data_IF_311935244368
#
_entry.id   IF_311935244368
#
_cell.length_a   1.000
_cell.length_b   1.000
_cell.length_c   1.000
_cell.angle_alpha   90.00
_cell.angle_beta   90.00
_cell.angle_gamma   90.00
#
_symmetry.space_group_name_H-M   'P 1'
#
loop_
_entity.id
_entity.type
_entity.pdbx_description
1 polymer ?
#
# COMPACT_ATOMS: atom_id res chain seq x y z
N UNK A 1 36.38 6.85 0.75
CA UNK A 1 35.75 8.16 0.88
C UNK A 1 35.17 7.54 2.54
N UNK A 2 35.11 9.09 3.20
CA UNK A 2 34.64 9.09 4.40
C UNK A 2 33.15 8.07 4.37
N UNK A 3 32.86 7.52 5.45
CA UNK A 3 30.89 7.04 5.08
C UNK A 3 30.66 8.39 5.59
N UNK A 4 29.53 9.19 5.19
CA UNK A 4 29.08 10.52 5.00
C UNK A 4 27.79 9.65 6.03
N UNK A 5 27.59 10.77 7.35
CA UNK A 5 26.39 10.40 8.13
C UNK A 5 25.73 10.97 7.04
N UNK A 6 24.12 10.00 7.75
CA UNK A 6 22.89 10.06 7.30
C UNK A 6 22.06 11.66 6.95
N UNK A 7 23.31 12.41 8.16
CA UNK A 7 21.97 13.43 8.08
C UNK A 7 22.79 14.66 6.80
N UNK A 8 24.03 14.28 6.42
CA UNK A 8 24.86 15.24 5.35
C UNK A 8 24.19 14.21 4.03
N UNK A 9 23.82 12.76 4.33
CA UNK A 9 22.85 12.22 3.27
C UNK A 9 21.63 12.58 2.72
N UNK A 10 20.86 12.81 3.34
CA UNK A 10 20.03 13.06 3.29
C UNK A 10 19.62 15.12 2.91
N UNK A 11 20.47 15.57 3.54
CA UNK A 11 21.25 16.74 2.88
C UNK A 11 20.84 17.17 1.59
N UNK A 12 22.27 15.67 0.67
CA UNK A 12 22.20 16.07 -0.15
C UNK A 12 21.01 15.72 -0.95
N UNK A 13 20.81 14.82 -0.62
CA UNK A 13 19.26 13.70 -1.50
C UNK A 13 18.53 15.10 -1.64
N UNK A 14 17.95 16.04 -0.88
CA UNK A 14 17.50 17.32 -0.91
C UNK A 14 17.68 18.68 -1.40
N UNK A 15 19.37 18.65 -1.91
CA UNK A 15 19.67 19.46 -1.74
C UNK A 15 19.19 20.67 -2.62
N UNK A 16 18.33 19.95 -3.55
CA UNK A 16 18.08 21.02 -4.93
C UNK A 16 15.95 21.02 -4.40
N UNK A 17 15.70 20.65 -2.94
CA UNK A 17 14.33 21.17 -2.45
C UNK A 17 14.26 22.40 -2.00
N UNK A 18 13.27 23.39 -2.69
CA UNK A 18 13.31 24.81 -1.90
C UNK A 18 12.85 24.93 -0.30
N UNK A 19 12.20 23.85 -0.45
CA UNK A 19 11.17 24.23 0.85
C UNK A 19 12.17 23.76 2.14
N UNK A 20 12.92 24.62 2.80
CA UNK A 20 13.53 24.32 4.63
C UNK A 20 12.65 23.49 5.03
N UNK A 21 11.25 24.11 5.53
CA UNK A 21 10.47 23.43 6.56
C UNK A 21 10.36 22.00 6.30
N UNK A 22 10.02 21.56 5.21
CA UNK A 22 10.12 20.77 4.70
C UNK A 22 11.65 19.43 5.14
N UNK A 23 12.43 19.96 4.35
CA UNK A 23 14.03 19.44 4.82
C UNK A 23 14.31 18.84 6.26
N UNK A 24 13.73 20.25 6.74
CA UNK A 24 13.26 20.09 8.61
C UNK A 24 12.97 19.06 9.16
N UNK A 25 11.72 18.99 8.67
CA UNK A 25 10.75 17.73 9.10
C UNK A 25 11.11 16.56 8.56
N UNK A 26 11.88 16.28 7.18
CA UNK A 26 12.47 14.86 7.25
C UNK A 26 13.66 14.66 7.65
N UNK A 27 14.56 15.38 8.44
CA UNK A 27 15.48 15.00 8.77
C UNK A 27 14.80 14.54 10.50
N UNK A 28 14.11 15.90 11.24
CA UNK A 28 13.77 15.38 12.75
C UNK A 28 12.67 14.06 12.55
N UNK A 29 12.15 13.96 11.26
CA UNK A 29 11.52 12.30 11.45
C UNK A 29 12.27 11.52 11.41
N UNK A 30 13.22 11.07 10.29
CA UNK A 30 14.33 9.80 10.02
C UNK A 30 15.02 10.18 11.53
N UNK A 31 15.07 10.85 11.99
CA UNK A 31 16.14 10.81 13.75
C UNK A 31 15.02 10.46 14.51
N UNK A 32 13.86 10.57 14.66
CA UNK A 32 12.24 10.33 15.84
C UNK A 32 12.76 8.43 15.21
N UNK A 33 12.80 8.09 14.39
CA UNK A 33 12.23 6.55 13.88
C UNK A 33 13.72 5.77 14.42
N UNK A 34 14.75 6.57 14.13
CA UNK A 34 15.89 5.85 14.07
C UNK A 34 16.26 5.35 15.91
N UNK A 35 15.88 6.77 16.68
CA UNK A 35 15.86 6.89 17.97
C UNK A 35 15.04 5.60 18.56
N UNK A 36 13.77 5.40 17.86
CA UNK A 36 12.48 4.30 18.41
C UNK A 36 12.88 2.73 17.75
N UNK A 37 13.81 3.10 17.10
CA UNK A 37 14.45 1.53 16.52
C UNK A 37 15.34 0.51 16.99
N UNK A 38 15.44 -0.65 16.68
CA UNK A 38 16.50 -1.26 17.48
C UNK A 38 17.38 -1.59 16.39
N UNK A 39 17.23 -1.84 14.99
CA UNK A 39 18.57 -1.56 13.89
C UNK A 39 18.75 -0.20 13.74
N UNK A 40 19.30 0.27 14.37
CA UNK A 40 19.81 2.05 13.76
C UNK A 40 20.65 1.65 12.34
N UNK A 41 21.42 0.68 12.81
CA UNK A 41 22.86 0.70 11.20
C UNK A 41 22.16 0.45 9.91
N UNK A 42 21.11 -0.80 9.88
CA UNK A 42 20.95 -1.09 8.46
C UNK A 42 19.22 0.30 8.24
N UNK A 43 19.31 1.15 8.98
CA UNK A 43 17.80 2.07 8.36
C UNK A 43 18.98 2.92 7.96
N UNK A 44 19.85 3.29 9.21
CA UNK A 44 20.82 4.48 8.77
C UNK A 44 21.32 4.20 6.99
N UNK A 45 22.11 2.86 7.36
CA UNK A 45 22.38 2.46 5.74
C UNK A 45 21.28 2.62 4.51
N UNK A 46 20.49 2.41 4.95
CA UNK A 46 19.14 2.39 3.61
C UNK A 46 18.66 3.96 3.25
N UNK A 47 18.21 5.00 4.71
CA UNK A 47 18.06 6.18 4.20
C UNK A 47 19.32 7.00 3.78
N UNK A 48 20.11 6.44 3.85
CA UNK A 48 22.06 7.29 3.11
C UNK A 48 21.92 6.77 2.11
N UNK A 49 20.99 5.70 1.42
CA UNK A 49 21.04 4.79 -0.11
C UNK A 49 20.63 5.95 -1.32
N UNK A 50 21.62 6.25 -2.09
CA UNK A 50 21.51 6.77 -3.76
C UNK A 50 21.18 6.18 -4.24
N UNK A 51 20.79 4.38 -3.74
CA UNK A 51 19.50 3.82 -4.89
C UNK A 51 18.45 4.67 -4.60
N UNK A 52 17.34 4.90 -5.25
CA UNK A 52 16.11 5.28 -4.86
C UNK A 52 15.17 5.20 -4.42
N UNK A 53 14.59 3.06 -4.82
CA UNK A 53 14.45 2.12 -4.28
C UNK A 53 14.30 1.93 -2.92
N UNK A 54 15.77 1.64 -2.60
CA UNK A 54 15.81 1.05 -1.12
C UNK A 54 15.55 2.24 -0.02
N UNK A 55 16.08 3.50 -0.67
CA UNK A 55 15.64 5.18 0.24
C UNK A 55 14.12 4.84 0.54
N UNK A 56 13.43 4.80 -0.58
CA UNK A 56 12.12 4.98 -0.31
C UNK A 56 11.27 3.96 0.22
N UNK A 57 11.73 2.73 0.42
CA UNK A 57 11.40 1.24 1.25
C UNK A 57 11.74 1.59 2.53
N UNK A 58 12.34 2.37 2.87
CA UNK A 58 12.93 2.43 4.70
C UNK A 58 12.20 4.28 4.70
N UNK A 59 12.26 4.84 4.02
CA UNK A 59 11.75 6.24 4.00
C UNK A 59 9.95 5.58 3.93
N UNK A 60 9.26 4.79 3.32
CA UNK A 60 7.98 4.19 3.21
C UNK A 60 7.55 4.01 4.86
N UNK A 61 8.37 3.45 5.72
CA UNK A 61 8.53 2.75 7.05
C UNK A 61 8.38 4.09 7.64
N UNK A 62 8.88 4.99 7.49
CA UNK A 62 9.12 6.72 8.83
C UNK A 62 8.17 7.33 8.28
N UNK A 63 7.44 6.96 6.73
CA UNK A 63 6.55 8.00 6.93
C UNK A 63 5.06 6.91 7.48
N UNK A 64 4.70 5.44 7.31
CA UNK A 64 3.90 5.05 8.56
C UNK A 64 4.01 5.34 9.64
N UNK A 65 4.96 5.67 10.68
CA UNK A 65 5.44 5.80 11.90
C UNK A 65 4.72 6.79 12.17
N UNK A 66 5.41 7.78 11.54
CA UNK A 66 5.08 9.42 11.31
C UNK A 66 3.34 9.66 11.57
N UNK A 67 2.96 8.33 10.74
CA UNK A 67 0.82 8.22 10.62
C UNK A 67 0.85 7.59 11.74
N UNK A 68 1.06 6.35 12.22
CA UNK A 68 0.87 6.09 13.58
C UNK A 68 0.94 7.03 14.50
N UNK A 69 2.27 7.68 14.89
CA UNK A 69 2.55 9.14 16.02
C UNK A 69 1.32 9.88 16.06
N UNK A 70 0.88 10.66 14.64
CA UNK A 70 0.02 11.51 14.48
C UNK A 70 -1.58 11.31 14.60
N UNK A 71 -1.99 10.01 14.57
CA UNK A 71 -3.10 9.44 14.87
C UNK A 71 -2.70 9.14 16.75
N UNK A 72 -2.15 9.22 17.44
CA UNK A 72 -2.14 8.43 18.62
C UNK A 72 -2.18 7.35 19.05
N UNK A 73 -1.42 6.40 18.27
CA UNK A 73 -1.47 4.97 18.53
C UNK A 73 -0.61 4.55 19.52
N UNK A 74 -0.77 3.49 20.11
CA UNK A 74 0.54 3.12 21.39
C UNK A 74 0.74 2.24 20.33
N UNK A 75 1.76 2.26 19.71
CA UNK A 75 2.93 1.01 18.74
C UNK A 75 3.74 1.06 19.59
N UNK A 76 5.07 0.15 18.71
CA UNK A 76 6.38 -0.97 18.82
C UNK A 76 6.71 -0.82 17.92
N UNK A 77 8.21 -0.96 17.56
CA UNK A 77 9.15 -1.95 16.63
C UNK A 77 9.18 -3.19 16.96
N UNK A 78 8.83 -4.31 17.00
CA UNK A 78 9.15 -5.24 17.11
C UNK A 78 10.76 -5.82 16.79
N UNK A 79 11.35 -6.68 17.78
CA UNK A 79 12.32 -7.12 17.01
C UNK A 79 12.84 -7.83 15.82
N UNK A 80 11.97 -8.89 15.56
CA UNK A 80 11.93 -9.00 14.63
C UNK A 80 10.31 -9.55 13.47
N UNK A 81 9.98 -9.86 12.61
CA UNK A 81 8.37 -9.83 11.95
C UNK A 81 8.34 -8.50 11.27
N UNK A 82 7.21 -8.25 11.82
CA UNK A 82 6.08 -6.91 11.24
C UNK A 82 6.69 -5.73 11.07
N UNK A 83 6.56 -4.66 10.60
CA UNK A 83 7.74 -3.33 11.09
C UNK A 83 7.30 -2.65 12.36
N UNK A 84 5.76 -3.23 12.79
CA UNK A 84 4.86 -2.41 13.78
C UNK A 84 3.83 -3.50 14.56
N UNK A 85 3.99 -3.15 15.80
CA UNK A 85 2.75 -3.81 16.65
C UNK A 85 2.26 -2.63 17.29
N UNK A 86 1.00 -2.78 16.84
CA UNK A 86 -0.36 -1.78 17.33
C UNK A 86 -0.99 -2.47 18.37
N UNK A 87 -1.33 -1.62 20.02
CA UNK A 87 -2.15 -2.20 21.14
C UNK A 87 -3.56 -1.12 20.44
N UNK A 88 -4.54 -2.28 20.31
CA UNK A 88 -5.72 -1.57 20.32
C UNK A 88 -6.74 -2.36 20.94
N UNK A 89 -7.23 -2.08 22.24
CA UNK A 89 -8.25 -2.34 22.99
C UNK A 89 -7.11 -3.93 23.10
N UNK A 90 -8.31 -5.11 23.44
CA UNK A 90 -7.48 -6.36 23.69
C UNK A 90 -7.03 -7.04 22.66
N UNK A 91 -6.32 -6.09 21.17
CA UNK A 91 -6.26 -7.08 19.92
C UNK A 91 -4.46 -6.18 19.86
N UNK A 92 -4.16 -7.17 19.09
CA UNK A 92 -2.72 -6.93 18.31
C UNK A 92 -2.68 -6.73 17.43
N UNK A 93 -2.73 -5.67 16.58
CA UNK A 93 -2.28 -5.09 15.28
C UNK A 93 -1.39 -5.51 14.58
N UNK A 94 -0.82 -6.25 13.84
CA UNK A 94 0.64 -5.88 13.55
C UNK A 94 0.49 -5.70 11.37
N UNK A 95 1.18 -3.98 11.29
CA UNK A 95 1.78 -3.75 10.16
C UNK A 95 2.54 -3.84 9.43
N UNK A 96 2.83 -4.86 8.13
CA UNK A 96 4.01 -4.85 7.58
C UNK A 96 4.38 -4.17 6.46
N UNK A 97 4.88 -3.05 6.36
CA UNK A 97 5.06 -2.12 4.67
C UNK A 97 5.91 -2.82 4.07
N UNK A 98 5.21 -2.30 2.12
CA UNK A 98 6.00 -2.68 1.33
C UNK A 98 6.04 -1.33 0.20
N UNK A 99 7.46 -1.05 -0.19
CA UNK A 99 7.06 -0.10 -1.34
C UNK A 99 7.61 -1.60 -2.47
N UNK A 100 6.26 -1.69 -3.60
CA UNK A 100 7.11 -1.86 -4.22
C UNK A 100 7.92 -1.43 -5.54
N UNK A 101 8.76 -1.78 -5.99
CA UNK A 101 9.94 -1.00 -7.00
C UNK A 101 9.27 -1.36 -8.70
N UNK A 102 8.77 -0.27 -9.46
CA UNK A 102 9.05 0.31 -10.52
C UNK A 102 9.23 -0.67 -11.78
N UNK A 103 9.69 -1.94 -11.10
CA UNK A 103 10.20 -3.10 -12.38
C UNK A 103 8.74 -3.55 -13.04
N UNK A 104 9.41 -3.11 -14.38
CA UNK A 104 8.47 -3.40 -15.45
C UNK A 104 8.00 -2.24 -15.67
N UNK A 105 7.39 -1.38 -15.03
CA UNK A 105 6.20 -0.17 -15.02
C UNK A 105 7.38 0.50 -16.72
N UNK A 106 6.40 1.24 -17.46
CA UNK A 106 7.40 2.05 -18.72
C UNK A 106 7.90 3.35 -18.56
N UNK A 107 9.14 3.27 -18.82
CA UNK A 107 9.86 4.52 -18.72
C UNK A 107 9.19 5.45 -18.84
N UNK A 108 8.06 5.68 -19.62
CA UNK A 108 7.22 6.72 -20.03
C UNK A 108 5.93 7.34 -19.20
N UNK A 109 6.05 6.48 -18.06
CA UNK A 109 5.26 6.44 -17.03
C UNK A 109 5.89 7.43 -16.07
N UNK A 110 6.75 6.91 -15.81
CA UNK A 110 7.73 7.22 -13.99
C UNK A 110 8.48 8.33 -14.83
N UNK A 111 9.27 8.76 -16.21
CA UNK A 111 10.20 9.71 -16.52
C UNK A 111 9.11 10.77 -17.59
N UNK A 112 7.92 10.66 -17.66
CA UNK A 112 6.97 11.26 -18.21
C UNK A 112 7.57 12.98 -18.92
N UNK A 113 7.72 13.12 -19.81
CA UNK A 113 7.48 14.45 -20.60
C UNK A 113 6.57 15.63 -20.96
N UNK A 114 6.56 16.29 -20.27
CA UNK A 114 5.79 17.23 -19.87
C UNK A 114 5.13 17.34 -21.45
N UNK A 115 3.84 17.58 -21.80
CA UNK A 115 3.51 18.09 -23.10
C UNK A 115 3.26 16.73 -24.24
N UNK A 116 3.39 15.64 -23.64
CA UNK A 116 3.37 13.96 -24.28
C UNK A 116 1.92 13.32 -23.83
N UNK A 117 0.86 12.78 -24.41
CA UNK A 117 0.20 12.15 -24.45
C UNK A 117 0.69 10.76 -23.76
N UNK A 118 0.52 9.92 -22.73
CA UNK A 118 0.95 8.59 -22.34
C UNK A 118 -0.50 7.89 -21.71
N UNK A 119 -0.63 6.12 -22.64
CA UNK A 119 -1.02 5.10 -21.75
C UNK A 119 -0.94 5.24 -19.97
N UNK A 120 -1.71 4.97 -19.63
CA UNK A 120 -1.36 4.41 -18.08
C UNK A 120 -1.11 2.79 -18.08
N UNK A 121 -0.40 2.89 -17.74
CA UNK A 121 0.24 0.99 -17.23
C UNK A 121 -0.74 0.73 -16.21
N UNK A 122 -1.80 0.31 -16.23
CA UNK A 122 -2.52 0.01 -14.99
C UNK A 122 -2.32 -2.06 -14.91
N UNK A 123 -1.95 -2.22 -15.20
CA UNK A 123 -1.49 -3.92 -16.03
C UNK A 123 -0.20 -4.05 -15.04
N UNK A 124 0.59 -3.38 -15.71
CA UNK A 124 2.30 -3.06 -14.66
C UNK A 124 2.56 -2.71 -13.19
N UNK A 125 0.99 -1.73 -13.09
CA UNK A 125 1.33 -1.08 -11.83
C UNK A 125 0.84 -2.46 -11.03
N UNK A 126 -0.73 -3.05 -11.78
CA UNK A 126 -0.87 -4.12 -10.85
C UNK A 126 -0.61 -5.16 -10.25
N UNK A 127 0.63 -5.78 -11.50
CA UNK A 127 1.32 -6.95 -11.36
C UNK A 127 2.24 -6.36 -10.37
N UNK A 128 2.62 -5.18 -9.62
CA UNK A 128 3.50 -4.94 -8.54
C UNK A 128 2.55 -5.01 -7.16
N UNK A 129 1.50 -4.90 -7.50
CA UNK A 129 0.62 -4.42 -6.37
C UNK A 129 0.43 -6.15 -6.00
N UNK A 130 -0.43 -6.92 -6.90
CA UNK A 130 0.21 -8.50 -6.17
C UNK A 130 1.02 -9.31 -5.74
N UNK A 131 2.33 -8.84 -7.02
CA UNK A 131 3.93 -9.18 -6.21
C UNK A 131 4.05 -8.66 -4.60
N UNK A 132 3.83 -7.16 -4.81
CA UNK A 132 4.38 -6.79 -3.40
C UNK A 132 2.81 -7.46 -1.75
N UNK A 133 1.56 -7.60 -2.12
CA UNK A 133 0.76 -8.77 -1.09
C UNK A 133 0.61 -10.19 -1.39
N UNK A 134 1.88 -10.69 -2.31
CA UNK A 134 1.86 -12.11 -2.07
C UNK A 134 3.32 -12.36 -1.45
N UNK A 135 4.42 -11.33 -1.68
CA UNK A 135 5.22 -11.26 -1.04
C UNK A 135 5.47 -10.77 0.60
N UNK A 136 4.44 -10.50 1.26
CA UNK A 136 4.20 -9.90 2.40
C UNK A 136 3.31 -11.21 3.27
N UNK A 137 1.80 -11.90 2.77
CA UNK A 137 1.88 -13.11 2.52
C UNK A 137 2.60 -14.15 2.99
N UNK A 138 3.19 -14.29 1.95
CA UNK A 138 4.45 -15.38 2.19
C UNK A 138 5.08 -15.36 3.29
N UNK A 139 5.43 -14.10 3.68
CA UNK A 139 6.33 -13.60 5.29
C UNK A 139 5.17 -14.05 6.21
N UNK A 140 3.75 -13.75 6.20
CA UNK A 140 3.02 -14.29 7.48
C UNK A 140 2.96 -15.83 7.28
N UNK A 141 2.52 -16.03 6.18
CA UNK A 141 2.33 -17.61 6.24
C UNK A 141 3.14 -19.02 5.91
N UNK A 142 4.61 -18.07 5.13
CA UNK A 142 5.75 -19.38 5.01
C UNK A 142 4.98 -19.60 3.49
N UNK A 143 5.78 -19.73 2.31
CA UNK A 143 5.91 -20.21 1.19
C UNK A 143 5.42 -21.94 1.15
N UNK A 144 4.53 -21.70 0.27
CA UNK A 144 3.53 -23.10 -0.08
C UNK A 144 4.46 -23.51 -0.42
N UNK A 145 5.86 -24.44 -1.46
CA UNK A 145 6.39 -24.74 -0.95
C UNK A 145 6.71 -26.03 0.45
N UNK A 146 6.96 -24.92 1.43
CA UNK A 146 7.05 -25.01 2.77
C UNK A 146 8.45 -24.89 2.66
N UNK A 147 9.41 -24.24 1.91
CA UNK A 147 10.85 -23.94 2.00
C UNK A 147 11.18 -22.75 3.11
N UNK A 148 10.04 -22.15 3.79
CA UNK A 148 10.27 -20.95 4.61
C UNK A 148 8.93 -21.02 5.34
N UNK A 149 9.33 -21.40 6.83
CA UNK A 149 8.28 -20.88 7.51
C UNK A 149 8.01 -19.39 7.83
N UNK A 150 6.53 -19.01 8.08
CA UNK A 150 5.95 -17.46 7.96
C UNK A 150 5.98 -17.52 9.61
N UNK A 151 5.42 -16.13 9.87
CA UNK A 151 5.52 -15.17 10.95
C UNK A 151 4.71 -16.38 11.92
N UNK A 152 3.68 -16.87 11.60
CA UNK A 152 2.21 -17.46 12.43
C UNK A 152 3.40 -18.82 12.77
N UNK A 153 3.62 -19.61 11.66
CA UNK A 153 4.34 -20.75 12.52
C UNK A 153 5.71 -20.30 13.31
N UNK A 154 6.43 -19.10 13.32
CA UNK A 154 7.30 -18.95 14.06
C UNK A 154 6.74 -18.47 15.69
N UNK A 155 5.35 -18.51 15.38
CA UNK A 155 5.09 -17.31 16.92
C UNK A 155 5.63 -16.00 16.49
N UNK A 156 5.83 -15.16 15.78
CA UNK A 156 6.22 -13.71 15.49
C UNK A 156 4.97 -13.18 15.60
N UNK A 157 3.71 -14.02 14.91
CA UNK A 157 2.52 -13.43 14.82
C UNK A 157 1.72 -14.41 15.69
N UNK A 158 0.75 -13.61 16.71
CA UNK A 158 -0.26 -14.94 17.31
C UNK A 158 -1.55 -15.32 16.31
N UNK A 159 -2.29 -16.51 16.33
CA UNK A 159 -3.24 -16.61 15.84
C UNK A 159 -4.57 -16.07 16.22
N UNK A 160 -4.44 -15.01 16.67
CA UNK A 160 -5.64 -14.40 16.93
C UNK A 160 -5.23 -12.71 16.91
N UNK A 161 -4.20 -12.48 16.58
CA UNK A 161 -3.70 -11.16 16.12
C UNK A 161 -4.25 -10.52 15.02
N UNK A 162 -4.30 -9.53 14.34
CA UNK A 162 -4.97 -8.79 13.33
C UNK A 162 -3.26 -8.34 12.10
N UNK A 163 -3.63 -8.93 11.38
CA UNK A 163 -2.63 -9.01 10.47
C UNK A 163 -2.57 -7.54 9.15
N UNK A 164 -2.14 -6.63 9.15
CA UNK A 164 -2.21 -5.70 7.73
C UNK A 164 -1.36 -5.96 6.84
N UNK A 165 -1.29 -5.43 5.63
CA UNK A 165 -0.52 -5.36 4.71
C UNK A 165 -0.17 -4.20 3.89
N UNK A 166 0.58 -2.84 4.32
CA UNK A 166 0.26 -1.78 4.09
C UNK A 166 1.55 -1.22 2.86
N UNK A 167 0.98 -1.32 1.63
CA UNK A 167 1.46 -0.95 0.27
C UNK A 167 1.61 0.37 0.36
N UNK A 168 2.88 0.77 -0.04
CA UNK A 168 3.01 2.28 -0.03
C UNK A 168 3.56 2.42 -2.15
N UNK A 169 2.08 3.16 -2.23
CA UNK A 169 2.15 3.21 -4.34
C UNK A 169 3.23 4.43 -4.73
N UNK A 170 4.18 5.27 -4.03
CA UNK A 170 5.07 5.84 -4.07
C UNK A 170 5.68 5.74 -4.93
N UNK A 171 7.05 5.06 -5.25
CA UNK A 171 7.39 4.00 -6.69
C UNK A 171 6.83 3.93 -7.76
N UNK A 172 5.25 3.52 -7.78
CA UNK A 172 4.97 3.49 -8.81
C UNK A 172 4.03 4.66 -9.55
N UNK A 173 4.69 5.87 -8.82
CA UNK A 173 3.52 7.04 -9.39
C UNK A 173 4.34 6.97 -10.94
N UNK A 174 3.42 7.68 -11.69
CA UNK A 174 3.86 8.52 -12.70
C UNK A 174 4.29 10.03 -12.65
N UNK A 175 4.82 10.63 -14.01
CA UNK A 175 5.19 11.82 -14.42
C UNK A 175 6.04 12.73 -12.80
N UNK A 176 7.55 11.71 -12.56
CA UNK A 176 7.89 11.96 -11.42
C UNK A 176 7.85 11.69 -10.12
N UNK A 177 6.61 11.52 -10.21
CA UNK A 177 6.21 10.97 -8.47
C UNK A 177 5.21 12.16 -7.89
N UNK A 178 5.03 13.08 -9.35
CA UNK A 178 4.08 14.15 -9.05
C UNK A 178 2.14 14.31 -9.00
N UNK A 179 1.71 13.18 -8.86
CA UNK A 179 0.87 12.47 -9.09
C UNK A 179 0.23 11.30 -8.13
N UNK A 180 0.06 11.36 -7.12
CA UNK A 180 -0.45 10.37 -6.80
C UNK A 180 -1.48 9.62 -6.73
N UNK A 181 -1.14 8.14 -6.75
CA UNK A 181 -2.11 7.42 -7.51
C UNK A 181 -2.40 5.65 -6.80
N UNK A 182 -3.10 5.83 -6.06
CA UNK A 182 -4.05 4.59 -5.43
C UNK A 182 -4.34 3.60 -6.66
N UNK A 183 -5.68 4.45 -7.32
CA UNK A 183 -6.41 3.70 -7.90
C UNK A 183 -6.04 3.58 -9.14
N UNK A 184 -7.03 2.33 -9.50
CA UNK A 184 -6.60 1.28 -10.77
C UNK A 184 -8.01 1.69 -12.01
N UNK A 185 -7.71 1.07 -13.17
CA UNK A 185 -8.58 1.16 -14.37
C UNK A 185 -10.13 1.17 -13.80
N UNK A 186 -10.41 0.05 -12.49
CA UNK A 186 -11.68 0.00 -11.89
C UNK A 186 -12.42 1.19 -11.13
N UNK A 187 -11.36 1.92 -11.28
CA UNK A 187 -11.49 3.78 -10.40
C UNK A 187 -11.92 2.69 -9.05
N UNK A 188 -12.01 1.46 -8.43
CA UNK A 188 -11.38 1.46 -7.47
C UNK A 188 -9.74 1.43 -6.81
N UNK A 189 -8.98 1.40 -5.68
CA UNK A 189 -7.85 0.81 -5.15
C UNK A 189 -7.52 -0.34 -5.83
N UNK A 190 -5.80 -0.17 -6.53
CA UNK A 190 -5.15 -1.28 -6.79
C UNK A 190 -4.96 -2.26 -5.79
N UNK A 191 -5.27 -1.90 -4.46
CA UNK A 191 -5.29 -3.32 -3.72
C UNK A 191 -6.69 -4.00 -3.71
N UNK A 192 -7.82 -3.40 -4.00
CA UNK A 192 -9.17 -4.08 -4.50
C UNK A 192 -8.66 -4.74 -5.45
N UNK A 193 -8.60 -4.20 -6.42
CA UNK A 193 -8.54 -5.06 -7.84
C UNK A 193 -7.39 -6.35 -7.69
N UNK A 194 -6.51 -6.08 -7.13
CA UNK A 194 -5.16 -7.57 -6.91
C UNK A 194 -5.82 -8.16 -5.69
N UNK A 195 -6.79 -8.15 -5.08
CA UNK A 195 -7.77 -9.40 -4.30
C UNK A 195 -9.23 -9.68 -4.46
N UNK A 196 -9.13 -9.13 -5.15
CA UNK A 196 -11.34 -9.55 -5.73
C UNK A 196 -11.53 -9.66 -7.53
N UNK A 197 -10.51 -9.69 -7.81
CA UNK A 197 -10.41 -10.35 -9.41
C UNK A 197 -11.17 -8.88 -10.09
N UNK A 198 -10.79 -8.18 -9.42
CA UNK A 198 -11.37 -6.38 -10.20
C UNK A 198 -11.35 -6.21 -11.35
N UNK A 199 -11.92 -5.62 -12.29
CA UNK A 199 -10.94 -5.41 -13.70
C UNK A 199 -12.23 -3.88 -13.94
N UNK A 200 -11.83 -3.70 -15.24
CA UNK A 200 -12.25 -2.31 -15.54
C UNK A 200 -13.91 -2.44 -15.84
N UNK A 201 -14.66 -1.00 -15.50
CA UNK A 201 -16.35 -1.00 -15.90
C UNK A 201 -16.34 -1.27 -17.27
N UNK A 202 -16.98 -1.88 -17.54
CA UNK A 202 -17.91 -2.66 -18.80
C UNK A 202 -19.15 -2.05 -19.22
N UNK A 203 -19.50 -1.71 -20.22
CA UNK A 203 -20.64 -1.76 -20.41
C UNK A 203 -21.63 -2.87 -21.45
N UNK A 204 -22.90 -3.32 -21.42
CA UNK A 204 -23.16 -4.21 -22.32
C UNK A 204 -24.30 -4.05 -23.45
N UNK A 205 -24.11 -3.84 -24.62
CA UNK A 205 -25.16 -3.39 -25.31
C UNK A 205 -25.65 -4.10 -25.96
N UNK A 206 -26.95 -4.19 -26.63
CA UNK A 206 -27.89 -5.32 -27.29
C UNK A 206 -27.29 -4.76 -28.67
N UNK A 207 -26.96 -5.58 -29.18
CA UNK A 207 -26.37 -6.10 -30.91
C UNK A 207 -27.48 -5.22 -31.81
N UNK A 208 -28.40 -5.91 -31.53
CA UNK A 208 -29.75 -5.38 -32.36
C UNK A 208 -30.18 -4.05 -32.26
N UNK A 209 -30.75 -3.77 -30.60
CA UNK A 209 -31.02 -2.66 -30.47
C UNK A 209 -30.23 -0.97 -30.34
N UNK A 210 -28.91 -1.65 -30.23
CA UNK A 210 -28.06 -0.91 -29.65
C UNK A 210 -27.85 -0.19 -28.49
N UNK A 211 -29.02 -0.21 -27.79
CA UNK A 211 -28.94 0.56 -26.52
C UNK A 211 -28.43 -0.42 -25.55
N UNK A 212 -27.56 0.28 -24.49
CA UNK A 212 -27.05 0.01 -23.18
C UNK A 212 -28.15 -0.65 -22.40
N UNK A 213 -27.64 -2.35 -22.08
CA UNK A 213 -28.90 -2.95 -21.27
C UNK A 213 -28.18 -2.96 -20.03
N UNK A 214 -27.15 -2.70 -19.40
CA UNK A 214 -26.53 -3.09 -18.14
C UNK A 214 -24.79 -2.84 -18.26
N UNK A 215 -24.27 -2.15 -17.03
CA UNK A 215 -22.96 -1.92 -16.82
C UNK A 215 -22.71 -2.19 -15.22
N UNK A 216 -21.15 -2.85 -15.62
CA UNK A 216 -21.10 -3.39 -14.19
C UNK A 216 -19.06 -3.62 -14.85
N UNK A 217 -18.53 -4.39 -13.81
CA UNK A 217 -16.94 -4.19 -13.75
C UNK A 217 -16.67 -5.70 -14.22
N UNK A 218 -15.22 -5.83 -15.04
CA UNK A 218 -15.14 -7.05 -15.77
C UNK A 218 -14.66 -7.77 -14.65
N UNK A 219 -14.93 -9.20 -14.45
CA UNK A 219 -14.13 -9.66 -13.69
C UNK A 219 -12.92 -10.79 -14.60
N UNK A 220 -12.06 -10.86 -13.29
CA UNK A 220 -10.62 -10.48 -13.95
C UNK A 220 -9.25 -10.95 -12.86
N UNK A 221 -9.85 -12.69 -12.77
CA UNK A 221 -9.38 -13.12 -12.50
C UNK A 221 -7.56 -13.59 -12.28
N UNK A 222 -7.13 -12.97 -13.30
CA UNK A 222 -6.09 -13.32 -13.61
C UNK A 222 -5.06 -11.62 -14.28
N UNK A 223 -4.43 -11.99 -14.26
CA UNK A 223 -3.42 -10.58 -14.76
C UNK A 223 -2.22 -11.14 -15.51
N UNK A 224 -2.55 -10.95 -16.90
CA UNK A 224 -1.15 -11.98 -17.75
C UNK A 224 0.05 -11.16 -17.74
N UNK A 225 1.18 -12.00 -17.36
CA UNK A 225 2.55 -11.25 -17.70
C UNK A 225 3.06 -10.91 -18.85
N UNK A 226 4.04 -10.23 -19.61
CA UNK A 226 4.45 -10.11 -20.92
C UNK A 226 4.97 -11.80 -21.26
N UNK A 227 5.18 -12.31 -20.56
CA UNK A 227 5.66 -13.93 -21.08
C UNK A 227 4.21 -14.87 -20.88
N UNK A 228 3.09 -14.82 -20.54
CA UNK A 228 1.96 -14.95 -21.17
C UNK A 228 1.45 -15.79 -19.78
N UNK A 229 2.13 -15.94 -18.53
CA UNK A 229 2.14 -16.51 -17.27
C UNK A 229 1.14 -15.66 -16.80
N UNK A 230 -0.29 -16.10 -15.87
CA UNK A 230 -1.35 -15.43 -15.35
C UNK A 230 -0.95 -15.62 -14.03
N UNK A 231 -0.93 -14.25 -13.20
CA UNK A 231 -1.25 -14.05 -11.68
C UNK A 231 -2.43 -13.96 -11.54
N UNK A 232 -3.09 -14.54 -10.58
CA UNK A 232 -4.09 -14.69 -9.53
C UNK A 232 -4.03 -13.15 -8.74
N UNK A 233 -5.47 -12.84 -9.34
CA UNK A 233 -5.79 -11.40 -8.54
C UNK A 233 -7.03 -11.91 -7.36
N UNK A 234 -6.98 -12.77 -6.80
CA UNK A 234 -8.26 -13.46 -5.69
C UNK A 234 -7.47 -12.96 -4.57
N UNK A 235 -6.54 -12.89 -4.20
CA UNK A 235 -6.10 -13.23 -2.61
C UNK A 235 -6.88 -13.26 -1.60
N UNK A 236 -8.15 -12.27 -1.43
CA UNK A 236 -9.30 -12.36 -0.24
C UNK A 236 -10.38 -13.26 -0.74
N UNK A 237 -10.77 -13.72 -2.20
CA UNK A 237 -11.08 -14.95 -2.47
C UNK A 237 -10.87 -16.57 -1.72
N UNK A 238 -9.98 -16.56 -2.01
CA UNK A 238 -8.95 -18.10 -1.30
C UNK A 238 -8.79 -17.33 0.35
N UNK A 239 -9.85 -18.97 1.10
CA UNK A 239 -9.51 -18.98 1.92
C UNK A 239 -7.91 -19.31 2.83
N UNK A 240 -6.70 -19.34 2.73
CA UNK A 240 -5.54 -19.71 2.89
C UNK A 240 -5.11 -17.97 3.33
N UNK A 241 -5.69 -17.26 2.45
CA UNK A 241 -5.22 -15.81 3.12
C UNK A 241 -5.83 -15.32 4.03
N UNK A 242 -6.68 -16.40 4.87
CA UNK A 242 -7.60 -15.71 5.72
C UNK A 242 -7.19 -15.25 7.07
N UNK A 243 -5.59 -15.24 7.26
CA UNK A 243 -4.71 -14.18 8.19
C UNK A 243 -4.74 -13.32 7.70
N UNK A 244 -5.19 -12.74 6.67
CA UNK A 244 -4.21 -11.48 6.66
C UNK A 244 -5.49 -11.04 6.72
N UNK A 245 -6.03 -9.64 7.88
CA UNK A 245 -6.99 -8.98 7.71
C UNK A 245 -7.67 -7.70 6.69
N UNK A 246 -6.52 -6.95 6.45
CA UNK A 246 -6.68 -6.08 5.20
C UNK A 246 -5.84 -5.95 4.26
N UNK A 247 -5.60 -5.06 3.32
CA UNK A 247 -4.83 -4.40 2.16
C UNK A 247 -4.48 -2.58 2.90
N UNK A 248 -3.69 -1.92 3.53
CA UNK A 248 -3.50 -0.63 3.44
C UNK A 248 -2.55 -0.04 2.21
N UNK A 249 -3.38 0.09 1.49
CA UNK A 249 -3.28 0.94 0.36
C UNK A 249 -2.67 2.30 0.88
N UNK A 250 -1.29 2.90 0.55
CA UNK A 250 -1.33 4.23 0.79
C UNK A 250 -0.41 4.96 -0.17
N UNK A 251 -0.39 5.89 -0.54
CA UNK A 251 0.43 6.61 -1.05
C UNK A 251 1.40 7.94 -0.56
N UNK A 252 2.20 7.16 0.46
CA UNK A 252 2.73 8.42 1.15
C UNK A 252 4.58 9.12 0.42
N UNK A 253 4.20 10.12 0.94
CA UNK A 253 5.30 11.00 0.77
C UNK A 253 6.14 12.12 1.71
N UNK A 254 7.23 12.38 1.48
CA UNK A 254 7.67 13.55 2.40
C UNK A 254 6.68 14.37 2.81
N UNK A 255 5.86 14.99 1.95
CA UNK A 255 4.90 16.09 1.89
C UNK A 255 3.55 15.97 2.44
N UNK A 256 3.45 14.97 3.62
CA UNK A 256 2.63 14.64 4.85
C UNK A 256 3.25 14.95 5.97
N UNK A 257 4.33 15.10 5.73
CA UNK A 257 5.33 15.89 7.11
C UNK A 257 4.99 17.65 7.31
N UNK A 258 4.59 17.84 6.88
CA UNK A 258 4.19 19.20 6.42
C UNK A 258 2.14 19.55 6.08
N UNK A 259 1.91 18.70 6.51
CA UNK A 259 0.66 18.23 7.14
C UNK A 259 -0.51 18.07 5.35
N UNK A 260 0.31 18.33 4.29
CA UNK A 260 -0.13 17.91 3.11
C UNK A 260 -0.79 16.77 3.20
N UNK A 261 -2.22 16.02 2.79
CA UNK A 261 -2.93 14.87 2.93
C UNK A 261 -2.58 13.96 1.50
N UNK A 262 -2.37 12.58 1.66
CA UNK A 262 -1.98 12.01 1.04
C UNK A 262 -3.04 10.99 0.38
N UNK A 263 -3.39 10.20 -0.86
CA UNK A 263 -4.22 9.13 -1.03
C UNK A 263 -3.75 7.71 -0.17
N UNK A 264 -5.16 7.56 0.59
CA UNK A 264 -4.74 6.38 1.55
C UNK A 264 -6.51 5.27 1.62
N UNK A 265 -6.33 4.12 1.25
CA UNK A 265 -7.41 3.35 1.42
C UNK A 265 -7.42 2.14 2.15
N UNK A 266 -8.12 1.73 2.96
CA UNK A 266 -7.97 0.16 3.40
C UNK A 266 -9.39 -0.41 2.68
N UNK A 267 -8.74 -1.83 2.59
CA UNK A 267 -9.05 -2.94 1.45
C UNK A 267 -9.62 -4.37 2.97
N UNK A 268 -11.01 -4.27 3.31
CA UNK A 268 -10.84 -5.22 4.47
C UNK A 268 -11.07 -6.31 3.58
N UNK A 269 -10.60 -7.66 4.31
CA UNK A 269 -10.87 -8.93 4.09
C UNK A 269 -11.90 -9.45 4.77
N UNK A 270 -13.12 -10.12 3.83
CA UNK A 270 -14.59 -10.42 4.31
C UNK A 270 -14.39 -12.06 4.52
N UNK A 271 -13.19 -12.38 4.29
CA UNK A 271 -12.63 -14.20 5.01
C UNK A 271 -11.56 -13.97 6.07
N UNK A 272 -11.36 -12.67 6.47
CA UNK A 272 -10.18 -12.59 8.05
C UNK A 272 -10.81 -13.15 8.99
N UNK A 273 -9.69 -14.32 8.91
CA UNK A 273 -10.24 -14.92 10.68
C UNK A 273 -9.90 -13.87 12.20
N UNK A 274 -9.39 -12.73 11.59
CA UNK A 274 -9.41 -11.80 12.77
C UNK A 274 -9.23 -10.69 11.72
N UNK A 275 -10.56 -10.04 11.50
CA UNK A 275 -11.14 -8.69 10.96
C UNK A 275 -10.09 -7.71 11.41
N UNK A 276 -9.77 -6.71 10.76
CA UNK A 276 -9.48 -5.56 11.29
C UNK A 276 -10.58 -4.61 11.51
N UNK A 277 -10.54 -4.03 12.98
CA UNK A 277 -11.98 -3.11 13.28
C UNK A 277 -11.90 -2.04 12.19
N UNK A 278 -13.44 -1.62 11.71
CA UNK A 278 -13.03 -0.68 10.99
C UNK A 278 -13.42 0.74 11.59
N UNK A 279 -12.48 1.82 11.19
CA UNK A 279 -12.06 3.10 11.27
C UNK A 279 -11.40 2.91 12.46
N UNK A 280 -10.33 2.54 12.48
CA UNK A 280 -8.95 2.30 13.28
C UNK A 280 -8.04 2.92 13.09
N UNK A 281 -7.63 1.78 11.48
CA UNK A 281 -6.08 2.48 11.18
C UNK A 281 -6.49 3.75 9.80
N UNK A 282 -5.43 4.74 9.68
CA UNK A 282 -5.71 5.89 9.30
C UNK A 282 -5.84 5.47 8.34
N UNK A 283 -7.14 6.06 7.38
CA UNK A 283 -7.20 6.36 5.50
C UNK A 283 -8.41 7.18 5.95
N UNK A 284 -8.19 7.55 4.21
CA UNK A 284 -9.43 8.60 3.53
C UNK A 284 -10.85 7.76 3.45
N UNK A 285 -10.86 6.55 2.79
CA UNK A 285 -11.85 5.48 2.57
C UNK A 285 -11.52 4.28 3.07
N UNK A 286 -12.38 3.05 3.33
CA UNK A 286 -12.47 1.84 3.79
C UNK A 286 -13.54 0.95 2.97
N UNK A 287 -12.78 0.10 2.38
CA UNK A 287 -13.37 -0.84 1.62
C UNK A 287 -13.90 -2.06 2.34
N UNK A 288 -15.45 -2.62 2.31
CA UNK A 288 -15.85 -3.62 2.88
C UNK A 288 -16.62 -4.61 1.64
N UNK A 289 -16.15 -5.81 1.94
CA UNK A 289 -17.14 -6.18 1.16
C UNK A 289 -18.03 -7.08 1.30
N UNK A 290 -19.00 -7.04 1.24
CA UNK A 290 -20.94 -8.12 2.06
C UNK A 290 -21.21 -8.68 1.06
N UNK A 291 -21.28 -9.90 1.34
CA UNK A 291 -21.60 -11.03 0.60
C UNK A 291 -23.27 -10.88 -0.20
N UNK A 292 -23.84 -11.05 -1.00
CA UNK A 292 -24.33 -10.66 -1.96
C UNK A 292 -25.04 -11.80 -2.87
N UNK A 293 -25.41 -12.99 -2.60
CA UNK A 293 -26.02 -14.06 -3.61
C UNK A 293 -24.82 -14.56 -4.16
N UNK A 294 -24.36 -14.67 -4.77
CA UNK A 294 -22.98 -15.27 -5.69
C UNK A 294 -22.14 -14.06 -6.01
N UNK A 295 -21.92 -12.90 -5.27
CA UNK A 295 -21.40 -12.33 -5.64
C UNK A 295 -20.58 -11.27 -4.13
N UNK A 296 -19.95 -10.37 -4.08
CA UNK A 296 -19.58 -9.50 -3.41
C UNK A 296 -20.02 -8.03 -3.80
N UNK A 297 -20.13 -7.25 -3.04
CA UNK A 297 -20.40 -5.80 -3.12
C UNK A 297 -19.20 -5.56 -2.19
N UNK A 298 -18.37 -4.27 -3.20
CA UNK A 298 -17.56 -3.80 -2.78
C UNK A 298 -18.57 -2.18 -2.18
N UNK A 299 -18.31 -2.23 -0.82
CA UNK A 299 -19.16 -0.71 -0.44
C UNK A 299 -17.92 -0.17 0.62
N UNK A 300 -18.04 1.73 0.45
CA UNK A 300 -16.52 2.57 0.51
C UNK A 300 -17.60 2.88 1.53
N UNK A 301 -16.75 3.30 2.82
CA UNK A 301 -17.06 4.53 3.76
C UNK A 301 -15.81 5.56 4.16
N UNK A 302 -15.90 6.68 4.74
CA UNK A 302 -14.99 7.57 4.66
C UNK A 302 -14.77 6.69 6.31
N UNK A 303 -12.98 7.39 6.09
CA UNK A 303 -12.34 6.82 7.10
C UNK A 303 -11.94 7.83 7.93
N UNK A 304 -10.98 7.84 8.99
CA UNK A 304 -10.32 8.54 9.77
C UNK A 304 -9.66 9.70 9.32
N UNK A 305 -9.14 9.80 8.50
CA UNK A 305 -8.30 10.85 7.54
C UNK A 305 -9.10 11.61 6.72
N UNK A 306 -10.41 11.01 6.73
CA UNK A 306 -11.60 12.08 5.70
C UNK A 306 -11.49 13.42 6.19
N UNK A 307 -11.69 13.18 7.63
CA UNK A 307 -12.46 14.56 8.48
C UNK A 307 -11.43 15.81 8.20
N UNK A 308 -10.24 15.51 8.16
CA UNK A 308 -9.11 16.47 7.88
C UNK A 308 -8.75 16.93 6.34
N UNK A 309 -9.77 16.26 5.36
CA UNK A 309 -9.20 15.98 3.98
C UNK A 309 -10.02 17.35 3.41
N UNK A 310 -11.40 17.74 4.14
CA UNK A 310 -12.25 18.61 3.20
C UNK A 310 -13.17 17.90 1.49
N UNK A 311 -12.93 16.39 1.57
CA UNK A 311 -13.73 16.00 0.19
C UNK A 311 -15.09 15.43 0.54
N UNK A 312 -15.79 16.11 -0.03
CA UNK A 312 -17.49 15.22 0.03
C UNK A 312 -17.06 13.90 -0.69
N UNK A 313 -18.28 13.35 -0.22
CA UNK A 313 -18.25 11.65 -0.72
C UNK A 313 -19.09 11.81 -2.18
N UNK A 314 -19.39 11.25 -3.25
CA UNK A 314 -20.01 11.28 -4.02
C UNK A 314 -20.23 9.86 -4.39
N UNK A 315 -21.93 9.58 -3.54
CA UNK A 315 -22.43 7.90 -3.49
C UNK A 315 -22.45 7.44 -4.97
N UNK A 316 -22.08 6.34 -5.32
CA UNK A 316 -21.86 5.81 -6.13
C UNK A 316 -22.97 4.17 -6.29
#
# INVERSE_FOLDING_TARGET
>A
MPQMDHVSSLRRRYQAMPNLELKEAIIAECADFISASLDKKEIKDRISSSIDSEFWQQFSEILIHYYLKRYGFDFSHPPSGPDFKIKYDDTTIHVEVITPKPEGIPSYWINHVPGTAVSFPHEEILLRWTAAIKEKAEKLLGKRDGSTKGYLEKGIVGPDDVYVIAVNARLLRGFSGMWGQINGISQFPFAAEAVFCLGPMQVKIDRNSLKIVDSDYQYRAEIIKPNGIGVPADTFLDQHFSQISAIWAVDLDESILVGRPQPTAIVHNPSARNPLPIKVLPSQVEYVAEAFEDAYKLMSSVGICAADSGFETSEF
#
